data_IF_689452494799
#
_entry.id   IF_689452494799
#
_cell.length_a   1.000
_cell.length_b   1.000
_cell.length_c   1.000
_cell.angle_alpha   90.00
_cell.angle_beta   90.00
_cell.angle_gamma   90.00
#
_symmetry.space_group_name_H-M   'P 1'
#
loop_
_entity.id
_entity.type
_entity.pdbx_description
1 polymer ?
#
# COMPACT_ATOMS: atom_id res chain seq x y z
N UNK A 1 -9.13 -3.80 7.43
CA UNK A 1 -8.88 -2.55 7.53
C UNK A 1 -9.06 -2.39 9.01
N UNK A 2 -7.92 -1.74 9.75
CA UNK A 2 -7.96 -1.60 11.04
C UNK A 2 -8.28 0.03 11.79
N UNK A 3 -8.68 0.69 12.29
CA UNK A 3 -9.07 1.69 12.63
C UNK A 3 -9.01 2.36 14.02
N UNK A 4 -7.72 2.93 14.18
CA UNK A 4 -7.69 3.67 15.49
C UNK A 4 -7.93 5.60 15.72
N UNK A 5 -8.39 5.90 16.83
CA UNK A 5 -8.23 7.61 17.12
C UNK A 5 -9.72 7.91 17.12
N UNK A 6 -9.73 9.49 16.75
CA UNK A 6 -11.31 9.63 17.18
C UNK A 6 -12.21 10.59 16.34
N UNK A 7 -12.91 11.38 16.25
CA UNK A 7 -13.43 12.35 15.45
C UNK A 7 -12.22 13.19 14.53
N UNK A 8 -11.40 13.48 15.12
CA UNK A 8 -10.43 14.75 15.33
C UNK A 8 -9.17 14.05 14.20
N UNK A 9 -8.60 12.68 14.63
CA UNK A 9 -7.77 12.32 14.19
C UNK A 9 -7.65 10.83 13.98
N UNK A 10 -7.25 10.17 12.65
CA UNK A 10 -7.45 8.79 12.82
C UNK A 10 -6.15 8.00 11.93
N UNK A 11 -5.96 6.86 12.85
CA UNK A 11 -4.83 6.16 11.98
C UNK A 11 -5.35 4.76 11.69
N UNK A 12 -5.19 4.44 10.22
CA UNK A 12 -6.18 3.01 9.67
C UNK A 12 -4.68 2.54 9.27
N UNK A 13 -5.11 1.03 9.41
CA UNK A 13 -4.23 -0.33 8.80
C UNK A 13 -4.57 -0.98 7.59
N UNK A 14 -4.73 -1.31 6.74
CA UNK A 14 -5.23 -2.06 5.70
C UNK A 14 -3.99 -2.47 4.78
N UNK A 15 -4.44 -3.40 4.10
CA UNK A 15 -3.88 -4.38 2.96
C UNK A 15 -4.68 -4.26 1.95
N UNK A 16 -4.78 -3.09 1.14
CA UNK A 16 -5.81 -2.65 -0.38
C UNK A 16 -5.53 -3.76 -1.73
N UNK A 17 -6.70 -3.79 -2.37
CA UNK A 17 -6.31 -5.33 -3.09
C UNK A 17 -6.10 -3.88 -4.59
N UNK A 18 -6.13 -2.89 -4.63
CA UNK A 18 -5.85 -2.12 -5.74
C UNK A 18 -4.21 -1.82 -5.82
N UNK A 19 -3.36 -1.99 -4.66
CA UNK A 19 -2.23 -1.43 -4.31
C UNK A 19 -1.48 -2.90 -4.16
N UNK A 20 -1.80 -3.78 -3.76
CA UNK A 20 -1.63 -5.11 -4.22
C UNK A 20 -1.39 -6.15 -5.61
N UNK A 21 -2.55 -5.31 -6.35
CA UNK A 21 -2.42 -5.70 -8.27
C UNK A 21 -1.47 -4.75 -8.65
N UNK A 22 -1.41 -3.70 -8.39
CA UNK A 22 -0.43 -2.58 -9.15
C UNK A 22 0.67 -2.93 -8.42
N UNK A 23 1.33 -3.53 -7.57
CA UNK A 23 2.95 -4.20 -7.24
C UNK A 23 2.69 -5.41 -7.70
N UNK A 24 1.63 -6.29 -7.67
CA UNK A 24 1.89 -7.34 -8.74
C UNK A 24 2.36 -7.08 -10.25
N UNK A 25 1.37 -6.19 -10.85
CA UNK A 25 1.51 -5.73 -12.49
C UNK A 25 3.08 -5.32 -12.69
N UNK A 26 3.47 -4.06 -11.36
CA UNK A 26 4.78 -4.05 -11.67
C UNK A 26 5.68 -5.05 -11.74
N UNK A 27 5.41 -6.09 -10.47
CA UNK A 27 6.42 -7.22 -10.71
C UNK A 27 6.46 -8.08 -12.11
N UNK A 28 5.22 -8.38 -12.39
CA UNK A 28 5.18 -9.04 -14.02
C UNK A 28 5.92 -8.37 -15.42
N UNK A 29 5.31 -7.15 -15.28
CA UNK A 29 5.92 -6.49 -16.10
C UNK A 29 8.05 -5.79 -16.19
N UNK A 30 8.42 -6.61 -14.89
CA UNK A 30 9.71 -6.68 -14.99
C UNK A 30 10.04 -4.51 -14.42
N UNK A 31 9.14 -3.92 -14.09
CA UNK A 31 9.56 -2.90 -13.78
C UNK A 31 9.95 -2.50 -12.41
N UNK A 32 10.65 -3.18 -11.62
CA UNK A 32 11.25 -2.84 -10.29
C UNK A 32 12.37 -1.92 -10.23
N UNK A 33 13.76 -1.96 -11.35
CA UNK A 33 14.34 -0.78 -11.40
C UNK A 33 14.14 0.54 -12.04
N UNK A 34 13.05 0.72 -12.75
CA UNK A 34 12.43 1.85 -13.80
C UNK A 34 11.69 2.72 -12.65
N UNK A 35 11.34 2.04 -11.60
CA UNK A 35 10.54 2.84 -10.43
C UNK A 35 11.17 2.91 -9.08
N UNK A 36 12.30 2.86 -9.10
CA UNK A 36 13.05 2.33 -7.71
C UNK A 36 13.16 3.21 -6.78
N UNK A 37 12.51 4.58 -6.68
CA UNK A 37 12.84 5.36 -5.88
C UNK A 37 11.30 5.68 -5.11
N UNK A 38 10.24 4.80 -4.90
CA UNK A 38 9.11 4.59 -4.66
C UNK A 38 8.69 3.41 -3.80
N UNK A 39 9.10 2.00 -4.16
CA UNK A 39 8.74 1.02 -3.15
C UNK A 39 9.59 0.08 -3.41
N UNK A 40 10.29 -0.82 -2.58
CA UNK A 40 10.74 -2.11 -3.23
C UNK A 40 10.00 -3.13 -3.73
N UNK A 41 10.84 -4.14 -4.51
CA UNK A 41 10.09 -5.10 -5.35
C UNK A 41 9.42 -5.98 -4.21
N UNK A 42 8.09 -7.16 -4.40
CA UNK A 42 7.37 -7.50 -4.12
C UNK A 42 8.26 -9.17 -3.24
N UNK A 43 7.79 -9.55 -2.13
CA UNK A 43 8.15 -10.45 -2.13
C UNK A 43 6.92 -11.48 -1.40
N UNK A 44 6.58 -12.72 -2.30
CA UNK A 44 7.16 -13.60 -2.38
C UNK A 44 7.42 -12.97 -3.90
N UNK A 45 8.58 -13.16 -4.96
CA UNK A 45 8.87 -12.29 -6.50
C UNK A 45 7.74 -13.00 -7.08
N UNK A 46 7.41 -12.46 -8.44
CA UNK A 46 6.39 -12.44 -9.09
C UNK A 46 7.81 -12.82 -10.40
N UNK A 47 7.57 -13.72 -11.38
CA UNK A 47 8.26 -14.14 -12.95
C UNK A 47 7.66 -13.23 -13.87
N UNK A 48 8.37 -12.43 -14.69
CA UNK A 48 8.02 -11.65 -15.44
C UNK A 48 7.54 -11.99 -16.84
N UNK A 49 6.29 -11.61 -17.01
CA UNK A 49 5.57 -11.76 -18.48
C UNK A 49 6.36 -11.51 -19.70
N UNK A 50 6.26 -12.19 -20.24
CA UNK A 50 6.61 -11.44 -21.83
C UNK A 50 5.92 -10.37 -22.42
N UNK A 51 6.33 -9.81 -22.58
CA UNK A 51 6.39 -7.92 -23.01
C UNK A 51 6.08 -8.02 -24.39
N UNK A 52 6.45 -8.98 -25.27
CA UNK A 52 6.40 -8.42 -26.90
C UNK A 52 4.73 -7.65 -27.39
N UNK A 53 5.51 -6.84 -27.64
CA UNK A 53 4.48 -5.97 -28.36
C UNK A 53 4.07 -4.92 -27.54
N UNK A 54 4.38 -4.94 -26.26
CA UNK A 54 4.13 -3.66 -25.29
C UNK A 54 5.41 -2.66 -25.19
N UNK A 55 5.02 -1.72 -25.34
CA UNK A 55 6.07 -0.30 -25.21
C UNK A 55 6.10 -0.58 -23.66
N UNK A 56 7.76 -0.66 -23.16
CA UNK A 56 8.02 -0.58 -21.80
C UNK A 56 8.12 1.03 -21.48
N UNK A 57 8.26 1.59 -22.25
CA UNK A 57 8.53 2.85 -21.61
C UNK A 57 7.18 3.96 -21.28
N UNK A 58 6.25 3.41 -22.30
CA UNK A 58 4.82 3.94 -22.04
C UNK A 58 3.94 3.20 -21.00
N UNK A 59 4.14 1.82 -20.83
CA UNK A 59 4.13 0.85 -19.80
C UNK A 59 4.33 1.21 -18.35
N UNK A 60 5.82 1.91 -17.98
CA UNK A 60 5.77 2.33 -17.35
C UNK A 60 5.57 3.70 -16.55
N UNK A 61 5.65 4.99 -17.73
CA UNK A 61 4.77 5.93 -17.24
C UNK A 61 3.05 5.54 -16.86
N UNK A 62 2.62 4.60 -18.10
CA UNK A 62 1.14 4.46 -17.34
C UNK A 62 1.27 3.89 -16.17
N UNK A 63 1.93 2.93 -15.74
CA UNK A 63 1.56 2.15 -14.18
C UNK A 63 2.02 3.21 -13.52
N UNK A 64 2.77 4.35 -13.43
CA UNK A 64 3.74 5.07 -12.27
C UNK A 64 2.18 6.40 -12.45
N UNK A 65 1.23 6.74 -13.03
CA UNK A 65 0.17 7.74 -13.47
C UNK A 65 -0.88 6.63 -12.64
N UNK A 66 -0.97 5.54 -12.62
CA UNK A 66 -2.12 4.69 -12.20
C UNK A 66 -2.08 4.52 -10.39
N UNK A 67 -0.87 4.23 -10.08
CA UNK A 67 0.18 3.90 -9.02
C UNK A 67 -0.14 5.31 -8.05
N UNK A 68 -0.06 6.16 -8.57
CA UNK A 68 -0.13 7.49 -7.86
C UNK A 68 -1.75 8.25 -7.93
N UNK A 69 -2.83 7.76 -8.46
CA UNK A 69 -4.19 7.91 -8.66
C UNK A 69 -4.17 6.86 -7.66
N UNK A 70 -3.93 5.68 -7.15
CA UNK A 70 -4.80 4.77 -6.55
C UNK A 70 -4.05 4.94 -4.70
N UNK A 71 -2.78 5.54 -4.62
CA UNK A 71 -2.00 5.53 -3.54
C UNK A 71 -3.22 6.08 -2.56
N UNK A 72 -3.12 7.38 -2.97
CA UNK A 72 -4.37 7.83 -1.78
C UNK A 72 -5.54 7.56 -1.90
N UNK A 73 -6.06 7.10 -0.31
CA UNK A 73 -7.20 6.13 -0.02
C UNK A 73 -8.76 7.13 -0.49
N UNK A 74 -8.70 8.48 -0.93
CA UNK A 74 -9.54 8.99 -1.09
C UNK A 74 -9.72 8.94 -2.96
N UNK A 75 -9.04 8.31 -3.43
CA UNK A 75 -9.11 8.41 -5.30
C UNK A 75 -9.03 6.89 -5.45
N UNK A 76 -8.85 6.06 -4.15
CA UNK A 76 -9.19 4.46 -4.76
C UNK A 76 -10.35 3.75 -5.60
N UNK A 77 -10.32 3.85 -6.69
CA UNK A 77 -11.56 3.34 -7.60
C UNK A 77 -11.83 2.07 -7.06
N UNK A 78 -13.13 1.42 -7.16
CA UNK A 78 -14.19 0.19 -6.41
C UNK A 78 -13.33 -0.92 -7.07
N UNK A 79 -13.13 -2.11 -6.13
CA UNK A 79 -12.46 -3.19 -6.97
C UNK A 79 -12.86 -3.43 -8.31
N UNK A 80 -14.43 -3.63 -8.17
CA UNK A 80 -14.52 -3.86 -9.53
C UNK A 80 -14.50 -3.07 -10.97
N UNK A 81 -13.63 -2.05 -10.64
CA UNK A 81 -13.51 -1.47 -12.26
C UNK A 81 -11.71 -2.28 -12.43
N UNK A 82 -11.35 -3.09 -11.89
CA UNK A 82 -9.72 -3.64 -12.18
C UNK A 82 -10.29 -4.54 -12.43
N UNK A 83 -11.49 -5.39 -12.36
CA UNK A 83 -11.93 -6.73 -12.78
C UNK A 83 -12.31 -6.90 -14.03
N UNK A 84 -12.30 -8.10 -14.71
CA UNK A 84 -12.65 -8.75 -15.98
C UNK A 84 -14.33 -8.63 -15.80
N UNK A 85 -15.09 -8.66 -17.15
CA UNK A 85 -14.46 -8.24 -18.23
C UNK A 85 -13.95 -6.96 -18.98
N UNK A 86 -14.37 -5.87 -18.01
CA UNK A 86 -13.69 -4.86 -18.37
C UNK A 86 -12.65 -4.38 -17.45
N UNK A 87 -12.00 -3.62 -18.09
CA UNK A 87 -11.18 -2.68 -17.07
C UNK A 87 -11.09 -0.70 -17.06
N UNK A 88 -12.11 -0.58 -16.91
CA UNK A 88 -12.74 0.38 -17.65
C UNK A 88 -11.13 1.87 -16.96
N UNK A 89 -10.83 1.59 -15.76
CA UNK A 89 -9.34 2.40 -15.05
C UNK A 89 -8.43 2.32 -16.23
N UNK A 90 -8.25 1.03 -17.16
CA UNK A 90 -6.84 1.52 -18.11
C UNK A 90 -7.46 1.90 -19.97
N UNK A 91 -8.48 2.25 -19.91
CA UNK A 91 -8.91 2.59 -21.03
C UNK A 91 -8.07 3.79 -21.78
N UNK A 92 -7.33 4.77 -20.79
CA UNK A 92 -6.53 5.35 -21.40
C UNK A 92 -5.10 5.15 -21.31
N UNK A 93 -4.60 3.68 -21.25
CA UNK A 93 -3.48 2.77 -20.59
C UNK A 93 -3.20 1.87 -21.48
N UNK A 94 -2.86 1.70 -22.61
CA UNK A 94 -3.43 0.45 -23.33
C UNK A 94 -2.26 -0.68 -23.29
N UNK A 95 -1.00 0.03 -22.93
CA UNK A 95 0.24 -0.96 -22.39
C UNK A 95 0.03 -1.86 -21.30
N UNK A 96 -0.51 -0.73 -20.19
CA UNK A 96 -1.15 -1.34 -18.93
C UNK A 96 -2.29 -2.43 -19.20
N UNK A 97 -2.98 -1.69 -19.67
CA UNK A 97 -4.28 -2.48 -20.42
C UNK A 97 -4.14 -4.06 -20.49
N UNK A 98 -3.44 -3.77 -21.56
CA UNK A 98 -2.77 -4.76 -22.23
C UNK A 98 -1.81 -6.29 -21.15
N UNK A 99 -0.95 -5.28 -20.62
CA UNK A 99 -0.35 -6.55 -19.72
C UNK A 99 -1.37 -7.05 -18.80
N UNK A 100 -2.37 -6.35 -18.25
CA UNK A 100 -3.49 -6.73 -16.91
C UNK A 100 -4.22 -7.86 -17.64
N UNK A 101 -4.51 -7.70 -19.23
CA UNK A 101 -5.21 -8.92 -20.14
C UNK A 101 -4.53 -10.22 -20.12
N UNK A 102 -3.33 -10.45 -20.09
CA UNK A 102 -2.20 -11.27 -20.19
C UNK A 102 -2.00 -11.74 -18.52
N UNK A 103 -1.91 -11.08 -18.03
CA UNK A 103 -1.40 -11.20 -16.41
C UNK A 103 -2.85 -10.88 -15.29
N UNK A 104 -3.63 -11.05 -15.86
CA UNK A 104 -4.82 -10.60 -14.50
C UNK A 104 -4.70 -11.68 -13.98
N UNK A 105 -5.00 -13.22 -14.07
CA UNK A 105 -5.52 -14.62 -13.62
C UNK A 105 -4.25 -14.95 -12.43
N UNK A 106 -3.06 -14.31 -12.85
CA UNK A 106 -1.53 -14.64 -12.20
C UNK A 106 -1.59 -13.64 -11.14
N UNK A 107 -1.83 -12.30 -11.18
CA UNK A 107 -1.81 -11.10 -10.04
C UNK A 107 -2.70 -11.07 -9.27
N UNK A 108 -4.23 -11.37 -9.47
CA UNK A 108 -5.46 -11.94 -8.99
C UNK A 108 -4.92 -13.04 -7.84
N UNK A 109 -4.52 -14.09 -8.26
CA UNK A 109 -4.06 -15.24 -7.40
C UNK A 109 -3.26 -14.84 -6.06
N UNK A 110 -1.91 -14.02 -6.98
CA UNK A 110 -0.97 -13.75 -5.82
C UNK A 110 -1.56 -12.68 -4.40
N UNK A 111 -2.26 -11.43 -5.42
CA UNK A 111 -2.70 -10.81 -4.55
C UNK A 111 -3.98 -11.41 -3.27
N UNK A 112 -4.51 -12.54 -3.74
CA UNK A 112 -5.01 -13.11 -2.98
C UNK A 112 -4.79 -13.90 -1.97
N UNK A 113 -3.58 -14.42 -2.10
CA UNK A 113 -2.87 -15.29 -1.47
C UNK A 113 -2.01 -14.36 0.08
N UNK A 114 -1.75 -13.15 -0.77
CA UNK A 114 -1.08 -11.99 0.39
C UNK A 114 -2.05 -11.11 1.34
N UNK A 115 -2.92 -10.81 0.84
CA UNK A 115 -4.64 -10.32 1.54
C UNK A 115 -4.82 -11.54 2.61
N UNK A 116 -4.73 -12.71 2.05
CA UNK A 116 -5.36 -13.74 3.26
C UNK A 116 -4.18 -13.72 4.19
N UNK A 117 -2.73 -14.10 3.97
CA UNK A 117 -1.86 -14.17 4.71
C UNK A 117 -1.57 -12.59 5.48
N UNK A 118 -2.01 -11.63 5.11
CA UNK A 118 -2.18 -10.39 6.08
C UNK A 118 -3.75 -10.36 6.87
N UNK A 119 -4.55 -11.10 6.71
CA UNK A 119 -5.84 -11.07 7.55
C UNK A 119 -5.87 -12.34 8.54
N UNK A 120 -4.65 -13.19 8.45
CA UNK A 120 -4.03 -14.14 9.41
C UNK A 120 -3.26 -13.62 10.18
N UNK A 121 -1.99 -12.70 9.71
CA UNK A 121 -1.60 -11.99 10.48
C UNK A 121 -2.30 -11.47 11.87
N UNK A 122 -2.75 -10.57 10.66
CA UNK A 122 -3.79 -9.24 11.69
C UNK A 122 -5.27 -10.63 13.12
N UNK A 123 -5.33 -11.87 12.61
CA UNK A 123 -6.01 -12.13 13.24
C UNK A 123 -5.18 -12.97 14.51
N UNK A 124 -3.70 -13.55 14.37
CA UNK A 124 -3.46 -14.36 15.54
C UNK A 124 -1.83 -13.51 16.29
N UNK A 125 -2.43 -11.69 16.16
CA UNK A 125 -1.70 -10.73 17.18
C UNK A 125 -2.27 -9.68 17.56
N UNK A 126 -1.91 -9.44 18.98
CA UNK A 126 -2.74 -7.99 19.73
C UNK A 126 -2.06 -6.86 18.55
N UNK A 127 -2.62 -5.96 18.23
CA UNK A 127 -2.37 -5.01 17.35
C UNK A 127 -1.58 -3.75 17.95
N UNK A 128 -0.46 -3.83 17.11
CA UNK A 128 0.45 -2.45 17.54
C UNK A 128 -0.02 -0.95 18.09
N UNK A 129 -1.19 -0.79 16.66
CA UNK A 129 -1.80 0.23 16.53
C UNK A 129 -2.52 0.77 17.79
N UNK A 130 -2.85 -0.09 18.59
CA UNK A 130 -3.59 -0.31 19.87
C UNK A 130 -2.60 0.90 20.86
N UNK A 131 -1.43 1.03 20.62
CA UNK A 131 -0.71 1.83 21.52
C UNK A 131 -0.53 3.29 21.17
N UNK A 132 -0.58 3.60 19.46
CA UNK A 132 -1.31 4.71 19.10
C UNK A 132 -1.81 5.69 20.06
N UNK A 133 -2.72 5.57 20.39
CA UNK A 133 -4.12 6.09 21.20
C UNK A 133 -3.30 6.64 22.36
N UNK A 134 -2.54 5.83 22.96
CA UNK A 134 -1.92 6.76 24.74
C UNK A 134 -0.58 7.29 23.89
N UNK A 135 0.38 6.82 22.62
CA UNK A 135 0.89 8.30 22.23
C UNK A 135 0.34 9.10 21.96
N UNK A 136 -0.58 9.48 21.40
CA UNK A 136 -1.34 10.81 20.82
C UNK A 136 -1.67 11.22 21.89
N UNK A 137 -2.40 10.62 22.91
CA UNK A 137 -2.85 11.26 24.06
C UNK A 137 -1.81 11.93 24.93
N UNK A 138 -0.45 11.12 25.21
CA UNK A 138 0.25 11.30 26.09
C UNK A 138 0.49 13.05 25.18
N UNK A 139 1.12 12.94 23.64
CA UNK A 139 1.53 14.25 23.82
C UNK A 139 0.53 15.29 23.62
N UNK A 140 -0.51 15.30 23.32
CA UNK A 140 -1.18 16.05 23.46
C UNK A 140 -1.05 16.88 25.05
N UNK A 141 -1.09 16.04 25.98
CA UNK A 141 -1.07 15.73 27.72
C UNK A 141 0.35 16.97 27.64
N UNK A 142 1.62 16.39 27.02
CA UNK A 142 2.64 17.22 26.84
C UNK A 142 2.53 19.04 26.46
N UNK A 143 2.16 19.16 25.24
CA UNK A 143 2.41 20.37 24.33
C UNK A 143 1.05 21.07 24.91
N UNK A 144 -0.21 20.62 26.05
CA UNK A 144 -1.27 21.48 26.82
C UNK A 144 -2.19 22.16 25.72
N UNK A 145 -2.10 20.98 24.38
CA UNK A 145 -2.66 22.04 22.96
C UNK A 145 -4.00 20.56 22.66
N UNK A 146 -4.93 20.69 22.22
CA UNK A 146 -5.57 19.42 21.57
C UNK A 146 -4.34 19.73 19.87
N UNK A 147 -4.63 18.32 19.47
CA UNK A 147 -3.99 17.99 18.17
C UNK A 147 -4.76 18.83 17.24
N UNK A 148 -4.14 19.22 15.85
CA UNK A 148 -4.61 19.65 14.58
C UNK A 148 -5.58 18.34 14.16
N UNK A 149 -6.51 18.46 13.13
CA UNK A 149 -6.99 16.98 12.51
C UNK A 149 -5.86 16.77 11.28
N UNK A 150 -5.47 15.25 11.57
CA UNK A 150 -4.88 14.25 11.01
C UNK A 150 -5.47 13.08 10.47
N UNK A 151 -5.05 12.78 9.47
CA UNK A 151 -5.16 11.55 8.96
C UNK A 151 -3.78 10.73 8.43
N UNK A 152 -4.06 9.27 8.91
CA UNK A 152 -2.59 8.58 8.49
C UNK A 152 -3.24 7.26 8.18
N UNK A 153 -2.89 7.12 6.95
CA UNK A 153 -2.95 5.91 6.13
C UNK A 153 -2.11 4.66 6.08
N UNK A 154 -2.00 4.02 6.79
CA UNK A 154 -1.15 2.58 6.95
C UNK A 154 -1.35 1.87 6.01
N UNK A 155 -0.87 1.33 4.65
CA UNK A 155 -0.75 0.53 4.31
C UNK A 155 0.38 -0.54 4.01
N UNK A 156 -0.27 -1.99 4.36
CA UNK A 156 0.62 -3.40 4.98
C UNK A 156 0.82 -4.05 3.48
N UNK A 157 1.85 -3.73 2.65
CA UNK A 157 2.45 -4.30 1.65
C UNK A 157 3.46 -5.64 1.60
N UNK A 158 3.26 -6.46 0.96
CA UNK A 158 4.43 -7.89 1.03
C UNK A 158 5.57 -7.27 0.06
N UNK A 159 6.03 -6.42 0.56
CA UNK A 159 7.47 -5.92 0.03
C UNK A 159 8.89 -6.41 0.65
N UNK A 160 9.70 -6.54 -0.40
CA UNK A 160 10.93 -6.97 0.59
C UNK A 160 11.58 -5.78 1.30
N UNK A 161 12.24 -6.26 2.45
CA UNK A 161 13.04 -6.01 3.27
C UNK A 161 11.93 -5.63 4.55
N UNK A 162 12.80 -4.65 5.50
CA UNK A 162 11.69 -4.06 6.44
C UNK A 162 11.68 -2.03 6.48
N UNK A 163 10.57 -2.03 5.99
CA UNK A 163 10.45 -0.41 5.79
C UNK A 163 9.52 0.29 6.06
N UNK A 164 9.33 1.26 5.62
CA UNK A 164 8.18 2.32 5.36
C UNK A 164 8.39 3.22 4.84
N UNK A 165 7.67 3.72 3.54
CA UNK A 165 7.85 4.67 2.56
C UNK A 165 6.39 5.44 2.31
N UNK A 166 6.76 6.84 2.70
CA UNK A 166 5.96 7.78 2.00
C UNK A 166 5.71 7.99 0.86
N UNK A 167 4.49 7.22 0.38
CA UNK A 167 3.68 7.45 -1.03
C UNK A 167 2.65 8.93 -1.13
N UNK A 168 2.24 9.05 -0.14
CA UNK A 168 1.46 10.53 -0.27
C UNK A 168 1.31 11.42 0.82
N UNK A 169 0.77 12.21 1.13
CA UNK A 169 0.60 13.25 2.12
C UNK A 169 0.02 12.61 4.01
N UNK A 170 -0.97 11.46 3.38
CA UNK A 170 -1.73 11.23 4.81
C UNK A 170 -1.69 9.87 4.09
N UNK A 171 -0.28 9.54 3.28
CA UNK A 171 -0.68 7.93 2.94
C UNK A 171 0.74 7.03 3.13
N UNK A 172 1.00 5.80 3.87
CA UNK A 172 2.37 5.71 4.22
C UNK A 172 2.44 4.40 3.79
N UNK A 173 3.29 3.45 2.85
CA UNK A 173 3.12 2.04 2.77
C UNK A 173 4.00 1.39 3.94
N UNK A 174 4.07 -0.21 4.36
CA UNK A 174 4.53 -0.51 5.58
C UNK A 174 5.01 -1.49 5.09
N UNK A 175 6.01 -2.56 5.57
CA UNK A 175 6.59 -4.08 5.10
C UNK A 175 5.46 -4.72 5.75
N UNK A 176 5.40 -5.65 5.13
CA UNK A 176 4.95 -6.80 6.07
C UNK A 176 6.01 -7.05 7.63
N UNK A 177 7.32 -6.92 7.42
CA UNK A 177 8.33 -7.62 7.75
C UNK A 177 8.51 -6.46 9.36
N UNK A 178 8.26 -4.85 8.99
CA UNK A 178 8.17 -3.81 9.82
C UNK A 178 6.54 -3.97 10.70
N UNK A 179 5.70 -4.51 10.29
CA UNK A 179 4.19 -4.22 10.85
C UNK A 179 4.44 -5.52 11.81
N UNK A 180 5.19 -7.06 11.82
CA UNK A 180 5.27 -8.22 11.92
C UNK A 180 6.24 -8.13 13.12
N UNK A 181 6.88 -6.51 13.79
CA UNK A 181 7.73 -6.58 14.31
C UNK A 181 6.85 -5.75 15.65
N UNK A 182 6.68 -5.71 16.46
CA UNK A 182 5.96 -4.78 17.72
C UNK A 182 7.04 -3.84 17.80
N UNK A 183 8.17 -4.17 18.17
CA UNK A 183 9.20 -3.42 18.93
C UNK A 183 9.52 -2.04 17.53
N UNK A 184 9.82 -2.87 16.44
CA UNK A 184 10.29 -1.93 15.47
C UNK A 184 9.34 -0.75 15.10
N UNK A 185 7.99 -1.31 15.09
CA UNK A 185 7.17 -1.10 14.31
C UNK A 185 6.52 0.63 15.50
N UNK A 186 6.41 -0.17 16.91
CA UNK A 186 6.31 0.99 18.05
C UNK A 186 7.57 2.52 17.78
N UNK A 187 8.66 1.78 17.59
CA UNK A 187 9.96 2.77 17.62
C UNK A 187 9.89 3.42 16.45
N UNK A 188 9.76 3.29 15.22
CA UNK A 188 8.63 3.77 13.63
C UNK A 188 7.77 4.46 13.93
N UNK A 189 6.75 4.33 14.62
CA UNK A 189 5.05 5.36 14.68
C UNK A 189 5.72 6.40 15.80
N UNK A 190 6.42 6.10 16.61
CA UNK A 190 6.50 7.24 17.69
C UNK A 190 6.48 8.69 17.03
N UNK A 191 8.17 9.08 16.26
CA UNK A 191 8.63 10.09 15.71
C UNK A 191 7.43 10.61 14.84
N UNK A 192 6.25 9.48 14.39
CA UNK A 192 5.91 10.06 13.11
C UNK A 192 4.83 10.49 13.84
N UNK A 193 3.98 10.09 14.79
CA UNK A 193 3.13 10.38 15.48
C UNK A 193 2.96 11.94 16.41
N UNK A 194 4.21 12.30 16.80
CA UNK A 194 4.97 13.41 17.59
C UNK A 194 4.96 14.18 16.36
N UNK A 195 5.55 14.11 15.23
CA UNK A 195 5.37 14.95 14.02
C UNK A 195 4.01 15.47 13.34
N UNK A 196 2.95 14.81 13.86
CA UNK A 196 1.71 14.98 13.47
C UNK A 196 0.86 15.25 14.50
N UNK A 197 1.01 15.68 15.81
CA UNK A 197 0.52 16.50 17.12
C UNK A 197 0.99 17.51 17.78
#
# INVERSE_FOLDING_TARGET
MLVEGSIRWQITEDCPWDLLLALAFRALAGLAEDCAEQIPPVEPPLEPVDLAGIDRDALAAQWRGWWTGIVPRATRPFISQVRPPHFEVFDRALELQELVYRSYDQAMHWAEERHREYLRAVAAREHPLADAYELVQRRQFELRRQTGSFRLDLEVLPVQGRGAWVVAPDTVIISENLRDDPEAFREWLKPVVIALV
#
